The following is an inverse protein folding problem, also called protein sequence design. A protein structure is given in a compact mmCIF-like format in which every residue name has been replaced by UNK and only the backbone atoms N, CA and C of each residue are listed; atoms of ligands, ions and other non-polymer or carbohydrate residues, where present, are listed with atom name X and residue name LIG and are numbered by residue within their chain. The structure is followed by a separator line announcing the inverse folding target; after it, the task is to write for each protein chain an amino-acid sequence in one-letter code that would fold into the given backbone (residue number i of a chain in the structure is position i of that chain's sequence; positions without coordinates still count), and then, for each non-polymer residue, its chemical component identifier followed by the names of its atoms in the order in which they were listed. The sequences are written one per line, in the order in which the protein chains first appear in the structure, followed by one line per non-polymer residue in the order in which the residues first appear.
data_IF_712071298646
#
_entry.id   IF_712071298646
#
_cell.length_a   1.000
_cell.length_b   1.000
_cell.length_c   1.000
_cell.angle_alpha   90.00
_cell.angle_beta   90.00
_cell.angle_gamma   90.00
#
_symmetry.space_group_name_H-M   'P 1'
#
loop_
_entity.id
_entity.type
_entity.pdbx_description
1 polymer ?
#
# COMPACT_ATOMS: atom_id res chain seq x y z
N UNK A 1 -3.88 -19.85 17.76
CA UNK A 1 -3.18 -19.78 16.24
C UNK A 1 -2.52 -20.77 15.19
N UNK A 2 -2.64 -21.06 14.60
CA UNK A 2 -2.17 -22.48 13.68
C UNK A 2 -0.69 -22.02 13.18
N UNK A 3 -0.16 -23.22 13.44
CA UNK A 3 1.18 -22.46 13.08
C UNK A 3 1.38 -22.32 11.60
N UNK A 4 0.63 -23.47 10.89
CA UNK A 4 0.93 -22.32 9.40
C UNK A 4 0.88 -21.49 9.11
N UNK A 5 -0.98 -20.72 10.10
CA UNK A 5 -0.82 -19.58 9.84
C UNK A 5 0.05 -18.61 9.81
N UNK A 6 0.96 -18.43 10.63
CA UNK A 6 2.36 -17.76 11.69
C UNK A 6 2.88 -17.78 10.41
N UNK A 7 3.59 -19.19 9.12
CA UNK A 7 4.31 -19.13 8.45
C UNK A 7 3.62 -17.66 7.14
N UNK A 8 2.77 -17.26 7.27
CA UNK A 8 2.40 -16.16 6.41
C UNK A 8 2.70 -15.04 6.72
N UNK A 9 3.20 -14.61 7.64
CA UNK A 9 4.15 -13.76 8.30
C UNK A 9 5.15 -13.42 7.61
N UNK A 10 6.11 -12.75 7.46
CA UNK A 10 7.43 -12.92 7.01
C UNK A 10 8.49 -13.08 8.17
N UNK A 11 9.25 -13.81 8.14
CA UNK A 11 10.50 -14.21 9.37
C UNK A 11 10.80 -13.01 9.89
N UNK A 12 11.32 -11.88 9.13
CA UNK A 12 11.62 -11.09 9.69
C UNK A 12 11.09 -9.61 9.93
N UNK A 13 9.67 -10.22 10.73
CA UNK A 13 8.54 -8.99 10.84
C UNK A 13 8.72 -8.96 12.08
N UNK A 14 9.11 -7.93 12.83
CA UNK A 14 8.54 -7.68 13.96
C UNK A 14 7.11 -8.15 14.70
N UNK A 15 6.05 -8.35 13.66
CA UNK A 15 4.53 -7.93 14.01
C UNK A 15 4.78 -10.03 13.99
N UNK A 16 5.52 -11.14 13.79
CA UNK A 16 5.85 -12.10 13.86
C UNK A 16 5.77 -12.73 15.67
N UNK A 17 6.81 -12.02 16.09
CA UNK A 17 6.78 -12.53 17.71
C UNK A 17 4.77 -12.30 18.79
N UNK A 18 4.41 -10.82 18.28
CA UNK A 18 3.27 -10.41 18.39
C UNK A 18 2.08 -9.78 17.49
N UNK A 19 2.05 -10.58 16.86
CA UNK A 19 0.52 -10.04 15.98
C UNK A 19 -0.43 -9.78 16.19
N UNK A 20 -0.73 -8.76 15.65
CA UNK A 20 -1.84 -7.99 15.74
C UNK A 20 -3.53 -9.00 16.06
N UNK A 21 -4.68 -8.83 16.26
CA UNK A 21 -6.12 -9.50 15.70
C UNK A 21 -6.56 -9.65 13.93
N UNK A 22 -5.63 -8.02 14.03
CA UNK A 22 -6.10 -8.24 12.16
C UNK A 22 -4.98 -8.96 11.17
N UNK A 23 -3.64 -9.08 11.92
CA UNK A 23 -2.38 -9.79 11.16
C UNK A 23 -2.74 -10.82 11.27
N UNK A 24 -3.27 -11.39 12.94
CA UNK A 24 -3.79 -13.12 12.67
C UNK A 24 -5.06 -13.37 11.61
N UNK A 25 -6.02 -12.40 11.74
CA UNK A 25 -7.08 -12.87 10.93
C UNK A 25 -6.81 -12.83 9.16
N UNK A 26 -5.62 -11.84 9.32
CA UNK A 26 -5.41 -11.97 7.81
C UNK A 26 -4.47 -13.43 7.01
N UNK A 27 -3.60 -13.36 8.45
CA UNK A 27 -2.79 -14.58 8.32
C UNK A 27 -4.01 -16.10 7.99
N UNK A 28 -4.63 -15.80 8.78
CA UNK A 28 -5.43 -17.51 8.99
C UNK A 28 -6.62 -17.62 7.54
N UNK A 29 -6.87 -15.88 7.06
CA UNK A 29 -7.35 -15.76 5.56
C UNK A 29 -6.62 -15.81 4.20
N UNK A 30 -5.45 -15.63 4.57
CA UNK A 30 -4.27 -16.14 3.84
C UNK A 30 -3.81 -17.70 3.45
N UNK A 31 -3.99 -18.65 4.53
CA UNK A 31 -4.03 -19.50 4.61
C UNK A 31 -5.37 -20.66 4.22
N UNK A 32 -5.92 -19.96 4.68
CA UNK A 32 -7.43 -20.62 4.22
C UNK A 32 -7.91 -20.30 2.86
N UNK A 33 -7.43 -19.53 2.12
CA UNK A 33 -7.42 -19.27 0.44
C UNK A 33 -6.48 -20.14 0.06
N UNK A 34 -5.21 -20.03 0.56
CA UNK A 34 -4.18 -21.28 0.13
C UNK A 34 -4.62 -22.86 0.11
N UNK A 35 -5.35 -23.39 0.95
CA UNK A 35 -5.74 -24.66 1.36
C UNK A 35 -7.49 -24.78 0.31
N UNK A 36 -8.10 -23.87 -0.04
CA UNK A 36 -9.33 -24.20 -0.57
C UNK A 36 -9.32 -23.94 -1.62
N UNK A 37 -8.44 -23.26 -2.68
CA UNK A 37 -8.43 -22.75 -4.09
C UNK A 37 -7.13 -23.44 -4.67
N UNK A 38 -7.26 -24.21 -5.63
CA UNK A 38 -6.33 -24.91 -5.85
C UNK A 38 -5.40 -23.52 -6.93
N UNK A 39 -5.92 -23.17 -7.73
CA UNK A 39 -4.95 -22.13 -8.78
C UNK A 39 -3.91 -21.39 -7.49
N UNK A 40 -4.94 -20.70 -6.86
CA UNK A 40 -3.99 -19.89 -5.31
C UNK A 40 -2.51 -20.44 -4.90
N UNK A 41 -2.92 -22.10 -4.18
CA UNK A 41 -2.46 -22.54 -3.36
C UNK A 41 -1.16 -22.42 -4.34
N UNK A 42 -0.57 -22.69 -5.63
CA UNK A 42 0.76 -22.83 -5.85
C UNK A 42 1.78 -21.46 -5.82
N UNK A 43 0.84 -20.26 -6.09
CA UNK A 43 1.17 -19.04 -5.76
C UNK A 43 1.33 -18.68 -4.39
N UNK A 44 0.25 -18.53 -3.68
CA UNK A 44 0.45 -18.04 -2.39
C UNK A 44 1.54 -19.41 -1.14
N UNK A 45 1.55 -19.60 -1.65
CA UNK A 45 2.95 -21.07 -1.02
C UNK A 45 4.36 -20.31 -0.25
N UNK A 46 4.61 -19.30 -1.37
CA UNK A 46 5.56 -18.87 -1.24
C UNK A 46 5.92 -17.36 -0.59
N UNK A 47 4.63 -16.73 -0.47
CA UNK A 47 4.40 -15.16 -0.08
C UNK A 47 3.82 -15.00 1.08
N UNK A 48 4.66 -14.00 1.63
CA UNK A 48 4.55 -13.83 3.11
C UNK A 48 4.28 -12.23 3.55
N UNK A 49 3.44 -11.70 3.74
CA UNK A 49 3.59 -10.41 4.73
C UNK A 49 4.22 -10.12 5.88
N UNK A 50 4.66 -8.74 5.73
CA UNK A 50 5.35 -8.40 6.69
C UNK A 50 4.66 -8.02 8.06
N UNK A 51 3.67 -6.84 7.61
CA UNK A 51 2.34 -6.20 8.46
C UNK A 51 0.85 -5.91 7.70
N UNK A 52 0.23 -5.93 8.41
CA UNK A 52 -0.88 -5.60 7.89
C UNK A 52 -1.44 -4.71 9.12
N UNK A 53 -2.68 -3.22 8.48
CA UNK A 53 -2.93 -2.52 9.30
C UNK A 53 -4.07 -1.93 8.73
N UNK A 54 -5.60 -1.98 9.46
CA UNK A 54 -6.72 -1.26 9.39
C UNK A 54 -6.49 0.27 9.17
N UNK A 55 -6.87 1.12 8.36
CA UNK A 55 -6.41 2.49 8.13
C UNK A 55 -8.06 3.16 8.53
N UNK A 56 -7.48 3.31 9.57
CA UNK A 56 -8.86 4.38 10.61
C UNK A 56 -8.27 5.77 10.74
N UNK A 57 -9.36 6.79 10.98
CA UNK A 57 -8.70 8.15 11.52
C UNK A 57 -8.57 8.26 13.13
N UNK A 58 -7.07 8.45 12.89
CA UNK A 58 -6.27 8.88 14.25
C UNK A 58 -5.01 10.10 13.70
N UNK A 59 -5.36 11.00 14.76
CA UNK A 59 -4.17 12.03 14.53
C UNK A 59 -3.16 12.43 13.71
N UNK A 60 -2.57 12.65 13.12
CA UNK A 60 -1.42 13.28 12.11
C UNK A 60 -0.34 13.48 12.43
N UNK A 61 -0.35 13.29 14.22
CA UNK A 61 1.05 13.46 15.24
C UNK A 61 1.68 11.74 15.20
N UNK A 62 0.92 10.47 14.60
CA UNK A 62 1.41 9.40 14.62
C UNK A 62 2.44 9.12 13.29
N UNK A 63 1.81 9.98 11.87
CA UNK A 63 2.35 9.66 10.70
C UNK A 63 3.89 9.79 10.80
N UNK A 64 4.06 11.00 12.04
CA UNK A 64 5.73 11.18 11.60
C UNK A 64 6.55 10.48 12.47
N UNK A 65 6.14 9.30 13.40
CA UNK A 65 7.36 8.49 14.17
C UNK A 65 7.72 7.63 13.03
N UNK A 66 9.00 7.47 12.81
CA UNK A 66 9.91 6.66 11.96
C UNK A 66 9.04 5.24 11.74
N UNK A 67 9.09 4.99 10.65
CA UNK A 67 8.80 3.61 10.63
C UNK A 67 8.68 1.92 11.60
N UNK A 68 9.79 2.39 12.59
CA UNK A 68 10.34 1.37 13.50
C UNK A 68 9.15 1.35 14.21
N UNK A 69 8.33 2.47 14.58
CA UNK A 69 7.10 1.81 15.28
C UNK A 69 6.20 1.83 15.23
N UNK A 70 5.19 0.39 15.77
CA UNK A 70 4.26 -0.28 15.45
C UNK A 70 3.09 0.41 16.33
N UNK A 71 2.14 1.29 15.27
CA UNK A 71 1.26 1.75 15.67
C UNK A 71 0.01 1.14 14.80
N UNK A 72 -1.05 0.71 15.07
CA UNK A 72 -2.15 0.10 14.18
C UNK A 72 -3.06 1.18 13.93
N UNK A 73 -2.36 2.14 12.52
CA UNK A 73 -3.26 2.91 11.78
C UNK A 73 -4.86 2.54 11.18
N UNK A 74 -5.54 3.01 11.90
CA UNK A 74 -7.08 2.35 11.37
C UNK A 74 -7.76 3.66 10.61
N UNK A 75 -7.77 3.94 9.20
CA UNK A 75 -7.91 4.63 8.21
C UNK A 75 -9.78 4.22 7.94
N UNK A 76 -10.43 5.79 8.24
CA UNK A 76 -11.84 5.56 8.05
C UNK A 76 -11.97 6.30 7.12
N UNK A 77 -12.13 5.91 5.80
CA UNK A 77 -12.54 6.45 5.10
C UNK A 77 -13.85 7.43 4.73
N UNK A 78 -13.93 8.45 4.10
CA UNK A 78 -15.25 8.74 4.04
C UNK A 78 -16.45 8.43 3.88
N UNK A 79 -17.67 8.33 4.34
CA UNK A 79 -18.26 7.35 4.15
C UNK A 79 -18.64 6.11 4.76
N UNK A 80 -17.91 6.46 5.89
CA UNK A 80 -18.02 4.26 6.81
C UNK A 80 -17.35 3.35 6.33
N UNK A 81 -16.80 3.83 5.15
CA UNK A 81 -15.87 2.47 4.47
C UNK A 81 -14.37 2.49 5.18
N UNK A 82 -13.98 1.48 5.51
CA UNK A 82 -12.89 0.89 6.40
C UNK A 82 -11.89 0.21 4.84
N UNK A 83 -10.51 0.55 5.52
CA UNK A 83 -9.39 -0.08 4.08
C UNK A 83 -8.39 -0.78 5.03
N UNK A 84 -8.43 -1.81 4.87
CA UNK A 84 -6.93 -2.75 5.07
C UNK A 84 -5.45 -2.77 3.80
N UNK A 85 -4.49 -1.94 5.09
CA UNK A 85 -3.10 -2.23 4.03
C UNK A 85 -2.34 -3.35 4.69
N UNK A 86 -2.20 -4.02 3.63
CA UNK A 86 -1.11 -5.25 3.72
C UNK A 86 0.14 -4.71 3.10
N UNK A 87 1.56 -4.51 4.10
CA UNK A 87 2.35 -4.60 3.97
C UNK A 87 3.28 -5.75 3.32
N UNK A 88 3.94 -5.96 2.56
CA UNK A 88 4.50 -7.43 1.63
C UNK A 88 6.16 -6.42 1.69
N UNK A 89 6.54 -7.33 1.42
CA UNK A 89 8.46 -7.09 1.30
C UNK A 89 8.58 -7.35 -0.03
N UNK A 90 9.48 -6.06 -0.69
CA UNK A 90 9.50 -5.56 -2.14
C UNK A 90 9.95 -6.45 -3.15
N UNK A 91 10.54 -7.77 -2.47
CA UNK A 91 10.71 -8.71 -3.65
C UNK A 91 10.15 -9.99 -3.53
N UNK A 92 8.51 -10.04 -3.37
CA UNK A 92 7.52 -11.14 -3.17
C UNK A 92 6.21 -9.79 -3.81
N UNK A 93 6.78 -8.71 -4.17
CA UNK A 93 5.96 -7.78 -4.71
C UNK A 93 5.23 -8.23 -6.30
N UNK A 94 6.02 -8.74 -7.00
CA UNK A 94 5.79 -9.15 -8.10
C UNK A 94 5.15 -10.23 -8.14
N UNK A 95 5.11 -11.56 -6.86
CA UNK A 95 4.63 -12.41 -6.96
C UNK A 95 2.89 -12.16 -6.54
N UNK A 96 2.98 -11.07 -5.60
CA UNK A 96 1.59 -10.63 -5.33
C UNK A 96 0.69 -10.27 -6.67
N UNK A 97 1.48 -9.42 -7.22
CA UNK A 97 1.00 -8.50 -8.49
C UNK A 97 0.09 -9.33 -9.09
N UNK A 98 0.67 -11.02 -9.75
CA UNK A 98 0.32 -11.77 -10.56
C UNK A 98 -1.12 -12.26 -10.00
N UNK A 99 -1.62 -12.38 -8.76
CA UNK A 99 -2.53 -12.79 -8.28
C UNK A 99 -3.72 -11.88 -7.58
N UNK A 100 -3.30 -10.45 -7.52
CA UNK A 100 -3.92 -9.65 -6.66
C UNK A 100 -5.03 -9.55 -7.28
N UNK A 101 -5.71 -9.45 -8.10
CA UNK A 101 -6.94 -9.14 -8.09
C UNK A 101 -7.77 -10.17 -7.80
N UNK A 102 -7.73 -11.25 -7.88
CA UNK A 102 -8.28 -12.49 -7.33
C UNK A 102 -8.23 -12.68 -5.87
N UNK A 103 -6.84 -12.10 -5.76
CA UNK A 103 -6.53 -12.05 -3.95
C UNK A 103 -7.26 -11.05 -3.20
N UNK A 104 -7.90 -9.92 -3.58
CA UNK A 104 -8.01 -8.85 -3.00
C UNK A 104 -9.73 -9.22 -3.05
N UNK A 105 -9.84 -9.57 -3.92
CA UNK A 105 -11.61 -10.41 -4.37
C UNK A 105 -12.07 -11.16 -3.26
N UNK A 106 -11.36 -12.43 -3.23
CA UNK A 106 -11.31 -13.01 -1.91
C UNK A 106 -11.30 -12.46 -0.25
N UNK A 107 -10.25 -11.98 -0.27
CA UNK A 107 -10.36 -10.96 0.91
C UNK A 107 -11.33 -10.16 1.64
N UNK A 108 -11.84 -9.11 0.55
CA UNK A 108 -12.66 -8.30 0.24
C UNK A 108 -14.29 -9.07 1.12
N UNK A 109 -14.93 -10.48 -0.07
CA UNK A 109 -15.51 -11.20 1.01
C UNK A 109 -15.54 -11.67 1.86
N UNK A 110 -14.08 -12.41 2.93
CA UNK A 110 -14.17 -12.25 4.23
C UNK A 110 -14.04 -11.23 4.90
N UNK A 111 -13.27 -9.85 4.93
CA UNK A 111 -13.16 -8.93 5.86
C UNK A 111 -14.55 -7.91 4.44
N UNK A 112 -15.70 -8.23 5.25
CA UNK A 112 -17.25 -7.36 4.64
C UNK A 112 -16.75 -5.68 5.00
N UNK A 113 -17.31 -4.99 4.30
CA UNK A 113 -17.23 -3.41 4.16
C UNK A 113 -15.54 -3.20 4.49
N UNK A 114 -14.48 -3.79 3.85
CA UNK A 114 -13.26 -3.29 3.74
C UNK A 114 -12.69 -3.11 2.55
N UNK A 115 -11.86 -2.26 2.44
CA UNK A 115 -11.13 -2.48 0.76
C UNK A 115 -9.81 -2.66 1.29
N UNK A 116 -9.16 -3.56 0.59
CA UNK A 116 -7.78 -4.75 0.58
C UNK A 116 -6.79 -3.90 -0.42
N UNK A 117 -5.94 -3.08 0.33
CA UNK A 117 -4.81 -2.63 -0.78
C UNK A 117 -3.23 -3.32 0.17
N UNK A 118 -2.54 -4.21 -1.01
CA UNK A 118 -1.43 -4.81 -1.22
C UNK A 118 -0.20 -3.34 -1.62
N UNK A 119 0.44 -2.99 -0.49
CA UNK A 119 2.00 -2.37 -0.55
C UNK A 119 2.86 -2.93 -0.32
N UNK A 120 4.04 -2.38 -0.85
CA UNK A 120 5.54 -2.85 -0.75
C UNK A 120 5.90 -2.13 0.31
N UNK A 121 6.56 -2.55 1.49
CA UNK A 121 7.09 -2.37 2.48
C UNK A 121 8.40 -1.53 2.56
N UNK A 122 8.24 -0.28 1.92
CA UNK A 122 9.72 0.31 1.41
C UNK A 122 10.36 1.07 2.73
N UNK A 123 11.79 1.01 2.84
CA UNK A 123 12.62 1.84 3.72
C UNK A 123 13.17 3.16 3.10
N UNK A 124 12.72 4.70 3.43
CA UNK A 124 12.97 5.63 3.08
C UNK A 124 14.31 5.86 4.22
N UNK A 125 15.44 6.29 3.33
CA UNK A 125 17.16 6.70 3.77
C UNK A 125 16.34 7.93 3.91
N UNK A 126 17.70 8.63 4.61
CA UNK A 126 17.66 10.17 5.28
C UNK A 126 18.85 10.60 4.09
N UNK A 127 18.69 11.53 3.73
CA UNK A 127 20.00 12.21 3.31
C UNK A 127 20.94 12.40 3.59
N UNK A 128 22.07 11.92 3.59
CA UNK A 128 23.38 12.72 4.43
C UNK A 128 23.83 13.53 4.38
N UNK A 129 24.05 14.08 5.70
CA UNK A 129 24.43 15.51 6.48
C UNK A 129 25.64 15.28 6.58
N UNK A 130 25.98 16.82 5.80
CA UNK A 130 27.74 17.18 6.02
C UNK A 130 28.59 16.58 7.41
N UNK A 131 27.85 16.74 8.62
CA UNK A 131 28.14 16.55 9.63
C UNK A 131 28.13 15.08 10.02
N UNK A 132 27.27 13.89 9.01
CA UNK A 132 27.46 12.59 9.43
C UNK A 132 28.73 12.03 8.73
N UNK A 133 29.55 11.69 9.37
CA UNK A 133 30.81 11.12 8.84
C UNK A 133 31.08 10.02 9.26
N UNK A 134 29.52 8.94 9.17
CA UNK A 134 29.74 7.46 9.65
C UNK A 134 30.62 6.99 8.24
N UNK A 135 31.41 5.86 8.41
CA UNK A 135 32.19 5.09 7.76
C UNK A 135 31.19 4.69 6.66
N UNK A 136 29.94 3.82 6.67
CA UNK A 136 29.21 3.43 5.85
C UNK A 136 28.47 4.65 4.99
N UNK A 137 28.20 5.89 5.48
CA UNK A 137 27.94 7.27 4.82
C UNK A 137 28.58 7.34 3.61
N UNK A 138 29.95 7.18 3.68
CA UNK A 138 31.25 7.56 2.90
C UNK A 138 31.62 6.23 1.45
N UNK A 139 30.77 4.87 1.89
CA UNK A 139 31.50 4.05 1.07
C UNK A 139 30.15 4.17 0.66
N UNK A 140 29.00 4.05 0.57
CA UNK A 140 27.63 3.46 0.52
C UNK A 140 26.83 4.80 -0.29
N UNK A 141 26.55 5.00 -1.39
CA UNK A 141 26.59 6.07 -1.95
C UNK A 141 24.06 5.72 -1.57
N UNK A 142 23.43 6.42 -1.30
CA UNK A 142 22.13 6.27 -1.40
C UNK A 142 21.69 6.12 -2.54
N UNK A 143 21.10 4.50 -2.68
CA UNK A 143 19.75 4.62 -3.64
C UNK A 143 19.19 5.47 -4.26
N UNK A 144 18.95 5.90 -5.58
CA UNK A 144 17.89 6.90 -5.56
C UNK A 144 16.35 5.95 -5.51
N UNK A 145 15.97 4.95 -5.41
CA UNK A 145 14.79 4.27 -5.09
C UNK A 145 14.63 4.13 -3.75
N UNK A 146 15.59 5.00 -2.93
CA UNK A 146 15.04 4.84 -1.42
C UNK A 146 14.85 6.19 -0.95
N UNK A 147 14.65 7.42 -2.27
CA UNK A 147 14.35 8.72 -1.64
C UNK A 147 13.08 8.86 -1.28
N UNK A 148 13.01 9.75 -0.64
CA UNK A 148 11.39 10.34 0.22
C UNK A 148 10.35 10.44 -1.43
N UNK A 149 11.06 10.99 -2.77
CA UNK A 149 10.15 11.03 -3.83
C UNK A 149 9.98 9.98 -4.54
N UNK A 150 11.03 9.00 -4.84
CA UNK A 150 10.84 8.06 -5.07
C UNK A 150 10.16 7.15 -4.24
N UNK A 151 10.10 7.10 -3.15
CA UNK A 151 9.08 5.72 -2.51
C UNK A 151 7.74 6.51 -2.11
N UNK A 152 7.72 7.60 -2.39
CA UNK A 152 6.14 8.49 -2.45
C UNK A 152 5.26 8.00 -3.93
N UNK A 153 6.20 8.28 -5.43
CA UNK A 153 5.93 7.39 -6.49
C UNK A 153 5.72 5.76 -6.64
N UNK A 154 6.32 5.40 -6.04
CA UNK A 154 6.36 3.93 -5.89
C UNK A 154 5.05 3.41 -5.04
N UNK A 155 4.94 3.92 -4.18
CA UNK A 155 3.44 3.64 -3.07
C UNK A 155 2.18 4.18 -3.69
N UNK A 156 2.33 5.11 -4.68
CA UNK A 156 1.36 5.57 -5.31
C UNK A 156 1.10 4.78 -6.23
N UNK A 157 1.95 3.93 -7.18
CA UNK A 157 1.99 2.85 -8.26
C UNK A 157 1.51 1.70 -7.94
N UNK A 158 1.67 1.21 -6.43
CA UNK A 158 1.30 0.48 -5.31
C UNK A 158 -0.32 0.24 -5.05
N UNK A 159 -0.65 1.33 -4.85
CA UNK A 159 -1.95 1.70 -4.67
C UNK A 159 -2.94 1.46 -5.47
N UNK A 160 -2.52 1.78 -6.58
CA UNK A 160 -3.68 2.21 -7.67
C UNK A 160 -3.82 0.82 -8.78
N UNK A 161 -2.43 -0.22 -8.56
CA UNK A 161 -2.39 -1.16 -9.54
C UNK A 161 -3.74 -2.30 -8.98
N UNK A 162 -4.34 -2.38 -9.68
CA UNK A 162 -3.59 -3.20 -11.67
C UNK A 162 -3.63 -1.86 -12.34
N UNK A 163 -4.37 -0.59 -11.99
CA UNK A 163 -4.85 0.60 -12.93
C UNK A 163 -2.87 1.15 -13.30
N UNK A 164 -3.02 1.39 -14.79
CA UNK A 164 -1.43 2.05 -14.72
C UNK A 164 -1.99 3.37 -14.85
N UNK A 165 -0.88 4.38 -14.20
CA UNK A 165 -0.49 5.47 -14.03
C UNK A 165 -0.48 6.62 -15.42
N UNK A 166 -1.08 7.40 -16.03
CA UNK A 166 -0.89 7.91 -17.42
C UNK A 166 0.16 8.75 -17.47
N UNK A 167 -0.50 9.86 -16.47
CA UNK A 167 0.19 11.53 -15.66
C UNK A 167 -0.42 11.35 -14.33
N UNK A 168 0.94 12.71 -13.86
CA UNK A 168 0.99 13.18 -12.88
C UNK A 168 1.34 14.62 -12.96
N UNK A 169 0.34 14.99 -12.23
CA UNK A 169 0.22 16.82 -11.98
C UNK A 169 -0.15 17.56 -11.23
N UNK A 170 1.18 18.24 -10.68
CA UNK A 170 0.96 18.88 -9.39
C UNK A 170 0.60 20.49 -9.74
N UNK A 171 -0.78 20.74 -8.76
CA UNK A 171 -1.37 22.02 -8.63
C UNK A 171 -1.40 22.67 -7.36
N UNK A 172 -0.34 23.93 -7.93
CA UNK A 172 -0.46 24.54 -6.53
C UNK A 172 -1.39 25.59 -6.43
N UNK A 173 -2.58 25.75 -5.07
CA UNK A 173 -3.27 26.78 -5.17
C UNK A 173 -2.90 28.00 -4.73
N UNK A 174 -3.99 28.87 -4.72
CA UNK A 174 -3.49 30.47 -4.26
C UNK A 174 -3.02 30.10 -3.03
N UNK A 175 -3.95 29.31 -1.81
CA UNK A 175 -3.28 29.33 -0.77
C UNK A 175 -1.99 28.56 -0.50
N UNK A 176 -1.10 28.30 -1.22
CA UNK A 176 -0.20 27.74 -1.44
C UNK A 176 0.22 26.27 -1.14
N UNK A 177 -1.85 25.51 -0.72
CA UNK A 177 -1.80 23.83 -0.88
C UNK A 177 -1.27 23.61 -2.14
N UNK A 178 -0.43 22.18 -2.02
CA UNK A 178 -0.52 21.43 -3.12
C UNK A 178 -1.52 20.21 -3.28
N UNK A 179 -1.61 19.99 -4.17
CA UNK A 179 -2.67 19.10 -4.70
C UNK A 179 -2.21 18.10 -6.44
N UNK A 180 -1.68 17.05 -5.80
CA UNK A 180 -1.40 15.99 -7.17
C UNK A 180 -2.42 15.52 -7.50
N UNK A 181 -2.59 15.70 -8.83
CA UNK A 181 -3.20 14.86 -9.35
C UNK A 181 -2.54 13.78 -10.36
N UNK A 182 -3.47 13.08 -10.19
CA UNK A 182 -3.20 11.62 -10.87
C UNK A 182 -4.17 10.96 -12.19
N UNK A 183 -3.73 11.02 -13.47
CA UNK A 183 -4.37 10.82 -14.72
C UNK A 183 -4.21 9.28 -14.45
N UNK A 184 -5.44 8.42 -15.15
CA UNK A 184 -5.43 6.80 -14.15
C UNK A 184 -5.56 6.61 -16.01
N UNK A 185 -5.32 4.97 -16.40
CA UNK A 185 -5.92 4.60 -17.96
C UNK A 185 -7.23 4.72 -17.77
N UNK A 186 -8.40 5.03 -18.66
CA UNK A 186 -9.84 4.66 -18.64
C UNK A 186 -9.79 3.25 -18.98
N UNK A 187 -9.28 1.88 -19.35
CA UNK A 187 -9.68 0.90 -19.35
C UNK A 187 -9.66 0.16 -18.23
N UNK A 188 -9.32 0.36 -17.22
CA UNK A 188 -9.87 -0.40 -15.91
C UNK A 188 -10.74 0.40 -14.53
N UNK A 189 -11.59 1.62 -15.76
CA UNK A 189 -12.39 2.65 -14.94
C UNK A 189 -13.45 1.72 -13.74
N UNK A 190 -13.94 0.90 -14.94
CA UNK A 190 -15.04 -0.08 -14.39
C UNK A 190 -15.10 -0.83 -12.72
N UNK A 191 -13.37 -1.01 -12.52
CA UNK A 191 -13.25 -2.30 -12.21
C UNK A 191 -13.11 -1.37 -10.35
N UNK A 192 -12.43 0.31 -10.80
CA UNK A 192 -11.82 1.34 -9.92
C UNK A 192 -12.39 2.00 -9.11
N UNK A 193 -13.34 2.65 -10.03
CA UNK A 193 -14.14 4.07 -10.03
C UNK A 193 -14.71 3.96 -8.48
N UNK A 194 -15.14 2.87 -8.23
CA UNK A 194 -15.64 2.75 -6.40
C UNK A 194 -14.73 3.15 -5.29
N UNK A 195 -13.49 2.95 -5.66
CA UNK A 195 -12.01 2.93 -4.69
C UNK A 195 -11.19 4.02 -5.00
N UNK A 196 -11.99 4.83 -5.55
CA UNK A 196 -11.08 6.11 -5.55
C UNK A 196 -10.38 7.04 -4.41
N UNK A 197 -11.63 6.98 -3.72
CA UNK A 197 -11.85 7.91 -2.44
C UNK A 197 -10.97 7.19 -1.59
N UNK A 198 -11.16 5.53 -1.56
CA UNK A 198 -10.16 4.95 -0.84
C UNK A 198 -8.52 5.23 -1.05
N UNK A 199 -8.24 5.13 -1.92
CA UNK A 199 -6.64 5.17 -2.89
C UNK A 199 -6.22 6.89 -2.25
N UNK A 200 -6.86 8.14 -2.22
CA UNK A 200 -6.69 9.37 -1.77
C UNK A 200 -6.75 9.05 -0.32
N UNK A 201 -7.48 8.86 0.39
CA UNK A 201 -7.05 8.78 2.00
C UNK A 201 -6.03 7.98 2.26
N UNK A 202 -5.58 6.88 2.34
CA UNK A 202 -4.89 5.82 2.07
C UNK A 202 -3.53 6.42 1.75
N UNK A 203 -3.33 7.01 0.70
CA UNK A 203 -2.11 7.79 0.23
C UNK A 203 -1.74 9.29 0.72
N UNK A 204 -2.73 10.10 1.25
CA UNK A 204 -2.96 11.02 1.61
C UNK A 204 -2.52 10.67 3.63
N UNK A 205 -2.80 9.34 3.65
CA UNK A 205 -1.83 9.41 5.47
C UNK A 205 -0.66 8.28 5.30
N UNK A 206 -0.38 8.01 4.05
CA UNK A 206 0.78 7.28 3.87
C UNK A 206 1.90 8.26 3.98
N UNK A 207 1.57 9.43 3.07
CA UNK A 207 2.61 10.19 2.74
C UNK A 207 2.05 11.54 2.99
N UNK A 208 1.86 12.13 3.40
CA UNK A 208 0.55 13.54 3.86
C UNK A 208 0.76 14.21 2.81
N UNK A 209 0.52 13.66 1.73
CA UNK A 209 0.29 14.49 0.24
C UNK A 209 -1.54 14.54 -0.08
N UNK A 210 -1.71 15.32 -0.14
CA UNK A 210 -3.26 15.76 -0.84
C UNK A 210 -3.09 15.22 -2.25
N UNK A 211 -4.04 13.60 -2.88
CA UNK A 211 -4.34 13.44 -3.86
C UNK A 211 -5.36 13.45 -4.56
N UNK A 212 -5.46 13.47 -5.62
CA UNK A 212 -7.09 13.75 -6.71
C UNK A 212 -6.51 12.40 -7.87
N UNK A 213 -7.39 11.55 -7.91
CA UNK A 213 -7.47 10.61 -9.04
C UNK A 213 -8.41 10.88 -10.29
N UNK A 214 -8.18 11.27 -11.30
CA UNK A 214 -9.52 11.51 -12.57
C UNK A 214 -8.77 10.78 -13.74
N UNK A 215 -9.93 10.54 -14.35
CA UNK A 215 -9.77 9.68 -15.67
C UNK A 215 -9.82 10.35 -16.99
N UNK A 216 -8.78 10.79 -17.91
CA UNK A 216 -8.58 11.59 -18.87
C UNK A 216 -10.41 11.55 -19.31
N UNK A 217 -10.80 12.99 -19.62
CA UNK A 217 -12.03 12.94 -20.54
C UNK A 217 -11.63 12.57 -21.91
N UNK A 218 -12.44 11.20 -22.34
CA UNK A 218 -12.22 11.16 -23.92
C UNK A 218 -13.26 12.04 -24.42
N UNK A 219 -11.81 13.10 -25.31
CA UNK A 219 -12.88 14.72 -26.14
C UNK A 219 -13.42 13.29 -26.94
N UNK A 220 -14.82 12.97 -27.45
CA UNK A 220 -15.68 12.60 -28.26
C UNK A 220 -15.03 14.04 -29.49
N UNK A 221 -14.21 13.95 -30.01
CA UNK A 221 -14.03 14.61 -31.37
C UNK A 221 -14.74 13.46 -32.02
N UNK A 222 -16.60 14.36 -31.99
CA UNK A 222 -17.00 14.59 -33.27
C UNK A 222 -16.12 15.19 -34.52
N UNK A 223 -15.87 14.37 -35.21
CA UNK A 223 -15.63 14.70 -36.72
C UNK A 223 -16.52 14.35 -37.40
#
# INVERSE_FOLDING_TARGET
MSQPALNKIAHNSPSRQHPSELETSIATALYELETNIPDLKVALRPLQFVSAREAAATSWEEVNKPLTSFSVIQLEVGHGKRAVVIFVPVPLLAGFHKVQQRLTRELEKKFSDRHVLILASRRILPRPKRSNRSRTSQTQKRPRSRTLTAVHDAILADVVYPVEIVGKRLRTKEDGSKVLKVILDEKERGGVDYRLDTYSEVYRKLTGRVCGFEFPMSSSTDF
#
